data_IF_833502949322
#
_entry.id   IF_833502949322
#
_cell.length_a   1.000
_cell.length_b   1.000
_cell.length_c   1.000
_cell.angle_alpha   90.00
_cell.angle_beta   90.00
_cell.angle_gamma   90.00
#
_symmetry.space_group_name_H-M   'P 1'
#
loop_
_entity.id
_entity.type
_entity.pdbx_description
1 polymer ?
#
# COMPACT_ATOMS: atom_id res chain seq x y z
N UNK A 1 -0.99 -14.46 -6.11
CA UNK A 1 0.79 -14.26 -5.51
C UNK A 1 0.61 -14.88 -4.18
N UNK A 2 -0.14 -13.73 -3.04
CA UNK A 2 -0.37 -14.27 -1.76
C UNK A 2 -1.17 -15.01 -1.55
N UNK A 3 -2.47 -15.18 -2.10
CA UNK A 3 -3.67 -16.07 -1.71
C UNK A 3 -2.89 -17.65 -2.49
N UNK A 4 -2.06 -17.66 -2.97
CA UNK A 4 -1.88 -18.91 -4.10
C UNK A 4 -0.58 -20.13 -3.60
N UNK A 5 -0.01 -19.38 -2.14
CA UNK A 5 1.05 -19.85 -1.29
C UNK A 5 0.30 -20.66 -0.06
N UNK A 6 0.38 -21.85 0.36
CA UNK A 6 0.04 -22.81 0.84
C UNK A 6 0.75 -22.09 2.26
N UNK A 7 2.07 -21.48 2.30
CA UNK A 7 2.94 -21.41 3.72
C UNK A 7 2.58 -20.45 3.71
N UNK A 8 2.31 -20.45 5.13
CA UNK A 8 2.21 -19.10 6.13
C UNK A 8 3.55 -17.48 5.75
N UNK A 9 4.69 -18.53 5.70
CA UNK A 9 5.82 -17.49 5.45
C UNK A 9 6.02 -17.22 4.16
N UNK A 10 5.83 -18.15 3.07
CA UNK A 10 6.05 -17.41 1.91
C UNK A 10 4.95 -16.87 1.72
N UNK A 11 4.03 -16.58 2.24
CA UNK A 11 2.88 -15.59 2.30
C UNK A 11 3.03 -14.36 2.33
N UNK A 12 4.33 -14.53 3.64
CA UNK A 12 4.80 -13.20 4.19
C UNK A 12 5.59 -12.50 3.49
N UNK A 13 6.67 -13.50 2.77
CA UNK A 13 7.51 -13.22 1.67
C UNK A 13 7.00 -12.14 0.95
N UNK A 14 5.91 -12.31 0.38
CA UNK A 14 5.16 -11.91 -0.80
C UNK A 14 5.09 -10.84 -0.01
N UNK A 15 4.08 -10.56 1.14
CA UNK A 15 3.55 -9.45 1.38
C UNK A 15 4.55 -8.16 1.79
N UNK A 16 5.96 -9.06 2.41
CA UNK A 16 7.20 -8.24 2.79
C UNK A 16 7.46 -7.41 1.34
N UNK A 17 7.30 -8.10 0.44
CA UNK A 17 7.68 -7.91 -1.29
C UNK A 17 7.01 -6.66 -1.82
N UNK A 18 5.56 -7.24 -1.42
CA UNK A 18 4.87 -5.64 -1.77
C UNK A 18 5.04 -4.34 -0.51
N UNK A 19 5.27 -4.51 0.15
CA UNK A 19 5.44 -3.44 1.24
C UNK A 19 6.68 -2.85 0.76
N UNK A 20 7.83 -3.60 -0.12
CA UNK A 20 8.88 -3.16 -0.51
C UNK A 20 8.47 -1.92 -1.82
N UNK A 21 8.13 -2.98 -2.49
CA UNK A 21 7.92 -2.21 -3.43
C UNK A 21 6.55 -0.64 -3.13
N UNK A 22 5.53 -0.73 -2.41
CA UNK A 22 5.01 0.50 -2.37
C UNK A 22 5.90 1.41 -1.27
N UNK A 23 6.79 1.38 -1.03
CA UNK A 23 8.13 1.79 -0.48
C UNK A 23 8.64 2.80 -1.57
N UNK A 24 8.96 2.04 -2.74
CA UNK A 24 8.88 2.51 -3.98
C UNK A 24 8.27 3.51 -4.71
N UNK A 25 6.80 2.89 -4.72
CA UNK A 25 5.76 3.70 -5.86
C UNK A 25 5.82 5.32 -4.80
N UNK A 26 5.61 5.08 -3.75
CA UNK A 26 5.72 6.48 -2.98
C UNK A 26 7.25 7.34 -3.34
N UNK A 27 8.10 7.27 -3.34
CA UNK A 27 9.57 7.90 -3.74
C UNK A 27 9.13 8.19 -4.84
N UNK A 28 8.75 7.55 -6.22
CA UNK A 28 8.77 7.43 -7.49
C UNK A 28 7.51 8.44 -7.62
N UNK A 29 6.44 8.77 -6.79
CA UNK A 29 5.26 9.60 -6.68
C UNK A 29 4.04 8.73 -7.83
N UNK A 30 4.38 7.66 -7.92
CA UNK A 30 3.60 6.65 -8.89
C UNK A 30 2.15 6.26 -7.27
N UNK A 31 1.49 7.31 -7.27
CA UNK A 31 0.35 7.34 -6.68
C UNK A 31 -1.14 5.87 -7.08
N UNK A 32 -1.11 6.24 -9.12
CA UNK A 32 -1.85 5.28 -9.17
C UNK A 32 -1.67 3.56 -8.53
N UNK A 33 -0.05 3.31 -8.74
CA UNK A 33 0.17 1.80 -8.35
C UNK A 33 0.47 1.83 -7.53
N UNK A 34 0.58 3.00 -6.42
CA UNK A 34 0.59 2.45 -4.98
C UNK A 34 -0.76 2.30 -4.20
N UNK A 35 -1.87 2.88 -4.79
CA UNK A 35 -3.21 2.83 -4.37
C UNK A 35 -3.93 1.20 -4.84
N UNK A 36 -3.31 1.16 -6.01
CA UNK A 36 -3.64 -0.47 -6.43
C UNK A 36 -2.83 -1.36 -5.48
N UNK A 37 -1.86 -1.58 -5.64
CA UNK A 37 -1.70 -2.41 -4.31
C UNK A 37 -1.85 -2.19 -2.69
N UNK A 38 -1.79 -1.06 -2.70
CA UNK A 38 -2.75 -1.28 -1.30
C UNK A 38 -3.96 -1.59 -0.92
N UNK A 39 -4.81 -1.30 -2.13
CA UNK A 39 -6.60 -1.58 -2.11
C UNK A 39 -6.03 -3.14 -2.29
N UNK A 40 -5.46 -4.06 -3.20
CA UNK A 40 -5.02 -5.39 -2.83
C UNK A 40 -4.79 -5.82 -1.58
N UNK A 41 -3.93 -5.10 -0.96
CA UNK A 41 -3.00 -5.58 0.82
C UNK A 41 -4.05 -5.05 1.65
N UNK A 42 -5.17 -4.40 1.31
CA UNK A 42 -5.74 -4.59 2.33
C UNK A 42 -7.16 -5.19 1.78
N UNK A 43 -7.43 -5.80 1.01
CA UNK A 43 -8.55 -6.65 0.59
C UNK A 43 -9.16 -7.44 1.12
N UNK A 44 -10.45 -7.83 1.61
CA UNK A 44 -10.98 -8.50 2.92
C UNK A 44 -10.35 -10.33 2.11
N UNK A 45 -9.49 -10.78 1.27
CA UNK A 45 -8.89 -11.95 1.56
C UNK A 45 -7.81 -12.43 2.16
N UNK A 46 -7.11 -11.07 1.91
CA UNK A 46 -5.44 -10.41 2.58
C UNK A 46 -5.14 -10.55 3.85
N UNK A 47 -6.50 -9.56 4.07
CA UNK A 47 -6.38 -8.91 5.51
C UNK A 47 -6.92 -10.24 6.49
N UNK A 48 -7.47 -10.98 6.23
CA UNK A 48 -8.07 -11.95 7.13
C UNK A 48 -7.11 -12.91 7.84
N UNK A 49 -5.85 -13.25 7.04
CA UNK A 49 -4.61 -13.60 6.98
C UNK A 49 -4.50 -13.59 8.16
N UNK A 50 -3.53 -14.66 9.14
CA UNK A 50 -3.05 -13.87 10.24
C UNK A 50 -1.27 -13.21 9.81
N UNK A 51 -1.13 -12.64 10.11
CA UNK A 51 -0.26 -11.32 9.87
C UNK A 51 0.50 -10.58 11.15
N UNK A 52 1.92 -11.01 11.30
CA UNK A 52 2.90 -10.14 12.30
C UNK A 52 2.61 -9.17 12.87
N UNK A 53 2.26 -8.48 14.11
CA UNK A 53 2.10 -7.06 14.43
C UNK A 53 2.64 -6.02 13.43
N UNK A 54 4.07 -6.47 13.10
CA UNK A 54 4.57 -5.59 12.79
C UNK A 54 4.52 -5.11 10.92
N UNK A 55 3.55 -6.27 10.22
CA UNK A 55 3.14 -6.14 8.84
C UNK A 55 1.80 -5.10 8.66
N UNK A 56 1.06 -5.75 9.77
CA UNK A 56 -0.17 -4.49 10.27
C UNK A 56 0.34 -3.17 10.07
N UNK A 57 1.08 -2.63 11.30
CA UNK A 57 1.73 -1.66 11.75
C UNK A 57 2.20 -1.06 9.99
N UNK A 58 3.20 -1.67 9.23
CA UNK A 58 3.41 -1.29 8.04
C UNK A 58 2.70 -0.82 7.16
N UNK A 59 1.45 -1.77 6.96
CA UNK A 59 0.11 -1.48 6.32
C UNK A 59 -0.37 0.10 6.83
N UNK A 60 -0.70 0.31 7.68
CA UNK A 60 -1.12 0.89 8.50
C UNK A 60 -0.52 2.49 7.89
N UNK A 61 0.75 2.55 7.80
CA UNK A 61 1.26 3.72 7.76
C UNK A 61 0.92 3.94 6.44
N UNK A 62 0.85 3.30 5.50
CA UNK A 62 0.77 3.41 4.01
C UNK A 62 -0.75 4.05 3.97
N UNK A 63 -2.01 3.66 4.68
CA UNK A 63 -3.06 3.53 4.54
C UNK A 63 -3.14 5.60 5.22
N UNK A 64 -2.55 5.64 5.77
CA UNK A 64 -2.48 7.36 5.97
C UNK A 64 -2.88 8.33 4.84
N UNK A 65 -1.82 8.08 4.04
CA UNK A 65 -1.85 8.64 2.97
C UNK A 65 -2.68 9.18 2.24
N UNK A 66 -3.36 7.79 1.94
CA UNK A 66 -5.13 7.61 1.25
C UNK A 66 -5.92 7.76 2.11
N UNK A 67 -5.95 8.17 3.33
CA UNK A 67 -7.24 8.44 4.12
C UNK A 67 -8.27 9.31 3.50
N UNK A 68 -9.50 8.95 3.96
CA UNK A 68 -10.75 9.29 3.22
C UNK A 68 -11.33 10.94 3.76
N UNK A 69 -10.54 10.83 5.05
CA UNK A 69 -10.94 11.83 5.82
C UNK A 69 -10.88 13.42 5.32
N UNK A 70 -11.42 14.49 5.27
CA UNK A 70 -11.84 15.87 4.23
C UNK A 70 -11.31 15.66 2.80
N UNK A 71 -11.49 14.49 2.29
CA UNK A 71 -11.88 13.91 1.20
C UNK A 71 -10.73 13.78 0.83
N UNK A 72 -9.61 12.67 1.18
CA UNK A 72 -8.49 12.62 0.87
C UNK A 72 -7.66 13.82 0.92
N UNK A 73 -7.51 14.83 2.13
CA UNK A 73 -6.46 15.68 2.37
C UNK A 73 -4.98 15.26 1.93
N UNK A 74 -5.10 14.36 2.72
CA UNK A 74 -3.29 14.09 2.76
C UNK A 74 -2.49 13.85 1.42
N UNK A 75 -3.44 12.96 0.46
CA UNK A 75 -3.34 12.70 -0.87
C UNK A 75 -3.30 13.51 -1.46
N UNK A 76 -3.82 14.61 -1.68
CA UNK A 76 -4.31 15.96 -2.13
C UNK A 76 -2.96 17.28 -2.23
N UNK A 77 -2.68 16.79 -0.61
CA UNK A 77 -1.70 17.81 -0.53
C UNK A 77 -0.41 17.20 -0.85
N UNK A 78 0.05 15.80 -0.59
CA UNK A 78 0.93 15.28 -1.44
C UNK A 78 1.65 15.17 -2.42
N UNK A 79 0.24 15.08 -3.26
CA UNK A 79 0.10 14.95 -5.03
C UNK A 79 0.64 16.82 -5.07
N UNK A 80 0.17 17.83 -4.63
CA UNK A 80 0.16 19.75 -5.05
C UNK A 80 1.61 19.41 -4.47
N UNK A 81 2.51 18.84 -3.50
CA UNK A 81 3.81 19.29 -3.18
C UNK A 81 4.59 18.30 -3.88
N UNK A 82 4.44 17.46 -4.91
CA UNK A 82 5.04 16.84 -5.88
C UNK A 82 5.26 17.53 -7.25
N UNK A 83 6.37 17.53 -7.51
CA UNK A 83 7.04 18.18 -8.16
C UNK A 83 6.82 16.70 -9.76
N UNK A 84 6.92 16.92 -11.22
CA UNK A 84 7.26 15.98 -11.79
C UNK A 84 8.53 15.35 -12.06
N UNK A 85 9.07 14.41 -12.24
CA UNK A 85 7.41 13.49 -12.62
C UNK A 85 6.46 12.92 -12.01
N UNK A 86 5.60 12.83 -12.21
CA UNK A 86 4.44 11.93 -11.27
C UNK A 86 3.30 11.24 -11.61
N UNK A 87 2.65 9.99 -10.85
CA UNK A 87 1.02 9.76 -11.67
C UNK A 87 0.29 9.92 -10.66
N UNK A 88 -0.48 11.09 -10.81
CA UNK A 88 -1.72 10.93 -10.08
C UNK A 88 -2.60 9.47 -10.25
N UNK A 89 -3.46 9.46 -8.86
CA UNK A 89 -4.68 8.41 -9.03
C UNK A 89 -5.65 9.06 -9.86
N UNK A 90 -6.29 7.78 -10.88
CA UNK A 90 -6.94 8.19 -11.69
C UNK A 90 -8.96 8.15 -11.08
#
# INVERSE_FOLDING_TARGET
>A
QILTQDDPKDRERYLLKFIKIMRHLRKLHNFNSYLAVLSALDSAPVRRLEWQKQNIEALQEFCQLIDSSSSFRAYRQALSETEPPCIPYL
#
